data_IF_684837647263
#
_entry.id   IF_684837647263
#
_cell.length_a   1.000
_cell.length_b   1.000
_cell.length_c   1.000
_cell.angle_alpha   90.00
_cell.angle_beta   90.00
_cell.angle_gamma   90.00
#
_symmetry.space_group_name_H-M   'P 1'
#
loop_
_entity.id
_entity.type
_entity.pdbx_description
1 polymer ?
#
# COMPACT_ATOMS: atom_id res chain seq x y z
N UNK A 1 -18.98 -29.24 -7.48
CA UNK A 1 -19.00 -27.73 -8.03
C UNK A 1 -18.37 -26.91 -6.85
N UNK A 2 -16.79 -26.46 -6.73
CA UNK A 2 -16.39 -26.00 -5.93
C UNK A 2 -16.70 -24.22 -6.28
N UNK A 3 -17.40 -23.74 -5.26
CA UNK A 3 -17.84 -22.26 -4.99
C UNK A 3 -16.44 -21.38 -4.85
N UNK A 4 -16.29 -20.34 -6.53
CA UNK A 4 -15.57 -19.25 -6.28
C UNK A 4 -16.15 -18.52 -5.73
N UNK A 5 -15.83 -18.51 -3.72
CA UNK A 5 -16.33 -17.14 -3.27
C UNK A 5 -14.86 -16.24 -4.07
N UNK A 6 -15.61 -15.41 -4.86
CA UNK A 6 -14.83 -14.21 -5.29
C UNK A 6 -14.47 -13.21 -3.89
N UNK A 7 -12.94 -13.66 -3.58
CA UNK A 7 -12.26 -12.47 -2.38
C UNK A 7 -13.12 -11.26 -3.06
N UNK A 8 -14.24 -10.60 -1.90
CA UNK A 8 -14.70 -8.90 -2.30
C UNK A 8 -13.43 -8.02 -1.99
N UNK A 9 -12.50 -8.11 -1.62
CA UNK A 9 -10.99 -7.55 -1.18
C UNK A 9 -10.49 -7.70 -2.43
N UNK A 10 -10.47 -7.90 -3.55
CA UNK A 10 -9.90 -8.06 -4.16
C UNK A 10 -9.16 -6.39 -4.75
N UNK A 11 -7.68 -6.69 -4.94
CA UNK A 11 -6.76 -5.39 -5.16
C UNK A 11 -7.56 -4.95 -6.99
N UNK A 12 -7.92 -5.85 -7.94
CA UNK A 12 -8.15 -5.44 -8.98
C UNK A 12 -9.27 -4.73 -9.25
N UNK A 13 -10.04 -4.19 -7.92
CA UNK A 13 -11.22 -3.23 -7.71
C UNK A 13 -10.51 -1.37 -7.50
N UNK A 14 -9.39 -1.78 -6.97
CA UNK A 14 -8.71 -0.53 -6.92
C UNK A 14 -8.11 -0.02 -8.77
N UNK A 15 -8.51 0.89 -8.46
CA UNK A 15 -8.04 1.82 -10.26
C UNK A 15 -6.75 1.86 -9.89
N UNK A 16 -5.43 1.82 -11.28
CA UNK A 16 -4.66 2.31 -11.06
C UNK A 16 -4.74 3.54 -11.28
N UNK A 17 -3.09 4.31 -10.23
CA UNK A 17 -3.19 5.64 -10.28
C UNK A 17 -2.70 6.32 -11.32
N UNK A 18 -3.23 6.71 -11.98
CA UNK A 18 -2.91 8.22 -13.33
C UNK A 18 -2.19 8.80 -12.73
N UNK A 19 -0.77 8.92 -13.96
CA UNK A 19 0.43 9.81 -13.66
C UNK A 19 -0.26 11.60 -13.40
N UNK A 20 -1.22 11.80 -13.82
CA UNK A 20 -1.89 13.33 -14.30
C UNK A 20 -2.86 12.93 -12.89
N UNK A 21 -2.45 12.28 -11.86
CA UNK A 21 -4.13 12.44 -10.25
C UNK A 21 -5.14 12.58 -10.48
N UNK A 22 -5.65 12.42 -11.91
CA UNK A 22 -7.11 12.30 -12.07
C UNK A 22 -8.41 11.77 -11.53
N UNK A 23 -7.59 10.39 -11.25
CA UNK A 23 -8.68 9.48 -10.65
C UNK A 23 -7.93 9.80 -8.63
N UNK A 24 -6.81 10.17 -8.22
CA UNK A 24 -6.33 10.06 -6.61
C UNK A 24 -7.45 9.98 -5.41
N UNK A 25 -8.56 10.97 -6.04
CA UNK A 25 -9.77 10.82 -4.70
C UNK A 25 -10.44 9.02 -4.40
N UNK A 26 -10.25 8.85 -5.44
CA UNK A 26 -10.90 7.36 -5.77
C UNK A 26 -9.94 6.04 -5.77
N UNK A 27 -8.68 6.49 -6.22
CA UNK A 27 -7.58 5.83 -5.64
C UNK A 27 -7.35 5.50 -4.36
N UNK A 28 -7.42 6.85 -3.51
CA UNK A 28 -6.73 6.90 -2.26
C UNK A 28 -7.83 5.87 -1.24
N UNK A 29 -9.17 6.30 -1.87
CA UNK A 29 -10.48 6.16 -0.89
C UNK A 29 -10.36 4.11 -1.40
N UNK A 30 -10.57 3.91 -1.86
CA UNK A 30 -10.11 2.74 -2.39
C UNK A 30 -9.59 1.49 -1.84
N UNK A 31 -8.07 2.20 -2.20
CA UNK A 31 -6.92 1.65 -2.08
C UNK A 31 -6.82 1.25 -0.34
N UNK A 32 -7.55 2.30 0.94
CA UNK A 32 -7.16 2.60 1.88
C UNK A 32 -8.27 1.86 2.27
N UNK A 33 -9.52 1.93 1.57
CA UNK A 33 -10.30 0.42 2.09
C UNK A 33 -9.93 -1.13 1.95
N UNK A 34 -8.95 -1.42 0.82
CA UNK A 34 -8.21 -3.17 0.47
C UNK A 34 -7.62 -2.62 1.52
N UNK A 35 -6.48 -1.79 1.90
CA UNK A 35 -5.71 -2.39 2.82
C UNK A 35 -6.13 -2.90 4.09
N UNK A 36 -7.32 -1.80 4.50
CA UNK A 36 -8.16 -2.05 6.00
C UNK A 36 -8.06 -3.36 5.98
N UNK A 37 -8.89 -3.88 4.95
CA UNK A 37 -9.60 -5.53 4.76
C UNK A 37 -8.07 -6.46 4.90
N UNK A 38 -7.40 -6.25 4.51
CA UNK A 38 -6.26 -7.02 4.45
C UNK A 38 -5.58 -6.76 5.96
N UNK A 39 -5.43 -5.83 6.81
CA UNK A 39 -5.21 -5.76 7.88
C UNK A 39 -3.56 -5.49 7.71
N UNK A 40 -3.12 -4.66 6.79
CA UNK A 40 -1.84 -3.66 6.39
C UNK A 40 -1.68 -2.65 6.66
N UNK A 41 -3.29 -1.30 7.11
CA UNK A 41 -3.40 -0.30 7.05
C UNK A 41 -1.65 0.37 7.96
N UNK A 42 -1.33 -0.44 8.51
CA UNK A 42 -0.88 0.50 9.57
C UNK A 42 1.05 0.53 9.39
N UNK A 43 0.82 0.28 8.03
CA UNK A 43 2.26 0.21 7.31
C UNK A 43 2.13 1.10 6.59
N UNK A 44 1.42 1.99 6.18
CA UNK A 44 0.99 2.55 4.97
C UNK A 44 0.92 4.25 6.02
N UNK A 45 -0.43 4.14 6.95
CA UNK A 45 -0.11 5.46 7.93
C UNK A 45 0.83 5.60 9.01
N UNK A 46 1.83 4.50 9.14
CA UNK A 46 3.59 4.54 9.79
C UNK A 46 2.36 4.26 11.53
N UNK A 47 1.56 3.93 11.27
CA UNK A 47 1.28 3.74 13.46
C UNK A 47 1.78 2.42 13.36
N UNK A 48 2.04 1.48 12.87
CA UNK A 48 2.71 -0.36 13.20
C UNK A 48 4.47 0.20 12.77
N UNK A 49 4.75 0.66 13.64
CA UNK A 49 6.56 0.44 12.56
C UNK A 49 7.26 -0.60 13.19
N UNK A 50 8.68 -0.80 12.50
CA UNK A 50 9.13 -1.93 12.52
C UNK A 50 10.10 -2.02 14.37
N UNK A 51 9.32 -3.54 14.77
CA UNK A 51 9.91 -3.92 16.06
C UNK A 51 11.66 -3.40 16.24
N UNK A 52 12.03 -3.00 17.07
CA UNK A 52 13.63 -2.90 17.66
C UNK A 52 13.93 -3.75 19.32
N UNK A 53 15.15 -4.09 19.24
CA UNK A 53 15.65 -4.90 20.06
C UNK A 53 15.46 -4.37 21.47
N UNK A 54 14.93 -5.78 22.58
CA UNK A 54 14.58 -6.89 22.31
C UNK A 54 13.32 -7.66 21.75
N UNK A 55 12.80 -7.46 20.48
CA UNK A 55 12.37 -8.04 19.53
C UNK A 55 12.35 -9.49 19.42
N UNK A 56 11.29 -10.40 19.18
CA UNK A 56 11.15 -11.81 18.87
C UNK A 56 11.77 -11.97 17.29
N UNK A 57 12.36 -12.53 16.53
CA UNK A 57 12.84 -12.77 15.35
C UNK A 57 11.73 -12.78 14.32
N UNK A 58 10.69 -13.68 14.92
CA UNK A 58 9.42 -13.93 14.27
C UNK A 58 8.65 -12.53 14.46
N UNK A 59 8.69 -11.53 15.59
CA UNK A 59 7.87 -10.22 14.87
C UNK A 59 8.74 -9.52 14.26
N UNK A 60 9.93 -9.35 13.93
CA UNK A 60 10.63 -9.21 13.09
C UNK A 60 10.37 -9.53 11.65
N UNK A 61 9.76 -10.80 11.23
CA UNK A 61 9.80 -11.50 10.24
C UNK A 61 8.27 -11.36 9.93
N UNK A 62 7.55 -11.53 10.49
CA UNK A 62 6.03 -10.76 10.52
C UNK A 62 6.18 -9.67 10.11
N UNK A 63 6.60 -8.79 10.50
CA UNK A 63 6.55 -7.29 10.00
C UNK A 63 7.55 -7.03 9.09
N UNK A 64 8.50 -7.75 8.38
CA UNK A 64 8.94 -7.47 7.11
C UNK A 64 7.83 -7.99 5.97
N UNK A 65 7.40 -9.24 6.32
CA UNK A 65 6.39 -9.71 5.27
C UNK A 65 5.45 -8.97 4.69
N UNK A 66 4.61 -8.28 6.04
CA UNK A 66 4.01 -7.81 6.00
C UNK A 66 3.73 -6.38 5.24
N UNK A 67 5.26 -5.54 5.20
CA UNK A 67 5.46 -4.58 4.67
C UNK A 67 6.04 -5.34 3.42
N UNK A 68 6.35 -6.33 2.80
CA UNK A 68 7.02 -6.27 1.75
C UNK A 68 4.99 -6.43 0.81
N UNK A 69 4.59 -7.22 1.53
CA UNK A 69 3.23 -7.41 0.54
C UNK A 69 2.40 -5.85 0.56
N UNK A 70 2.00 -4.92 1.66
CA UNK A 70 2.12 -3.88 1.34
C UNK A 70 2.70 -3.08 -0.13
N UNK A 71 3.87 -3.34 -0.33
CA UNK A 71 4.67 -2.57 -1.30
C UNK A 71 4.32 -2.90 -2.86
N UNK A 72 3.94 -4.37 -2.17
CA UNK A 72 3.81 -5.20 -3.64
C UNK A 72 2.12 -5.01 -3.97
N UNK A 73 1.23 -4.64 -2.96
CA UNK A 73 -0.20 -4.28 -3.65
C UNK A 73 -0.03 -2.90 -3.75
N UNK A 74 0.88 -1.93 -3.28
CA UNK A 74 0.91 -0.82 -3.83
C UNK A 74 1.18 -0.80 -5.37
N UNK A 75 2.27 -1.28 -5.33
CA UNK A 75 3.35 -1.39 -6.76
C UNK A 75 2.42 -2.08 -8.01
N UNK A 76 1.23 -2.63 -7.49
CA UNK A 76 0.15 -3.52 -8.68
C UNK A 76 -0.80 -2.39 -8.83
N UNK A 77 -0.55 -0.95 -8.64
CA UNK A 77 -1.45 0.17 -8.51
C UNK A 77 -0.95 1.51 -8.72
N UNK A 78 0.54 1.40 -9.35
CA UNK A 78 1.01 2.06 -9.99
C UNK A 78 1.63 1.97 -11.13
N UNK A 79 1.76 3.52 -12.04
CA UNK A 79 2.37 3.63 -13.52
C UNK A 79 3.91 3.45 -12.56
N UNK A 80 4.60 2.88 -13.52
CA UNK A 80 6.06 2.35 -13.59
C UNK A 80 6.92 3.62 -13.54
N UNK A 81 6.67 5.19 -14.02
CA UNK A 81 7.21 6.09 -13.30
C UNK A 81 6.93 6.54 -12.15
N UNK A 82 5.88 6.50 -11.67
CA UNK A 82 5.25 6.72 -10.19
C UNK A 82 5.48 5.55 -9.21
N UNK A 83 5.74 4.29 -9.94
CA UNK A 83 6.28 2.90 -9.01
C UNK A 83 7.69 3.76 -8.58
N UNK A 84 8.99 4.01 -9.84
CA UNK A 84 9.99 3.88 -9.46
C UNK A 84 10.52 5.04 -8.80
N UNK A 85 9.81 6.31 -8.92
CA UNK A 85 10.27 7.53 -7.68
C UNK A 85 9.64 6.89 -6.03
N UNK A 86 8.60 6.17 -6.03
CA UNK A 86 8.23 5.80 -4.55
C UNK A 86 9.31 4.63 -4.10
N UNK A 87 9.89 3.93 -5.25
CA UNK A 87 11.08 2.72 -4.38
C UNK A 87 12.10 3.13 -4.55
N UNK A 88 12.62 4.65 -4.39
CA UNK A 88 13.46 5.31 -3.62
C UNK A 88 13.35 5.59 -2.61
N UNK A 89 12.30 5.39 -1.79
CA UNK A 89 11.95 5.26 -0.11
C UNK A 89 11.86 4.13 0.57
N UNK A 90 12.64 4.51 2.05
CA UNK A 90 12.84 3.23 2.29
C UNK A 90 11.85 2.53 3.48
N UNK A 91 10.57 3.32 3.28
CA UNK A 91 9.03 2.54 4.05
C UNK A 91 8.24 2.54 3.12
N UNK A 92 7.23 1.75 3.30
CA UNK A 92 5.50 1.68 2.70
C UNK A 92 5.14 3.15 3.10
N UNK A 93 5.12 3.42 4.45
CA UNK A 93 4.94 4.45 4.94
C UNK A 93 5.05 6.00 4.40
N UNK A 94 6.60 5.88 3.78
CA UNK A 94 7.42 7.10 3.12
C UNK A 94 6.92 7.14 1.69
N UNK A 95 6.42 6.16 1.33
CA UNK A 95 6.00 6.07 -0.31
C UNK A 95 4.49 6.57 -0.20
N UNK A 96 3.84 6.22 1.09
CA UNK A 96 2.41 6.69 0.63
C UNK A 96 1.96 7.74 1.01
N UNK A 97 3.21 8.72 2.25
CA UNK A 97 3.20 9.76 2.36
C UNK A 97 3.73 10.88 1.07
N UNK A 98 4.58 10.16 0.51
CA UNK A 98 5.42 10.78 -0.77
C UNK A 98 4.13 10.81 -1.76
N UNK A 99 3.19 9.96 -2.00
CA UNK A 99 2.04 9.52 -3.20
C UNK A 99 0.80 10.86 -2.62
N UNK A 100 0.67 10.78 -1.46
CA UNK A 100 -0.02 12.06 -0.96
C UNK A 100 -0.30 13.34 -1.19
N UNK A 101 1.13 13.37 -1.36
CA UNK A 101 1.24 14.45 -1.16
C UNK A 101 1.66 15.03 -2.25
N UNK A 102 2.44 14.58 -3.30
CA UNK A 102 2.17 14.46 -4.61
C UNK A 102 0.71 14.64 -5.90
N UNK A 103 0.14 13.84 -5.44
CA UNK A 103 -1.13 13.76 -5.66
C UNK A 103 -2.28 14.56 -5.24
N UNK A 104 -2.20 15.06 -4.10
CA UNK A 104 -3.30 15.99 -3.50
C UNK A 104 -2.99 17.33 -3.74
N UNK A 105 -1.57 17.99 -4.05
CA UNK A 105 -1.00 18.76 -4.81
C UNK A 105 -1.43 19.39 -6.18
N UNK A 106 -1.86 18.21 -7.02
CA UNK A 106 -2.53 18.17 -8.21
C UNK A 106 -4.50 17.78 -8.54
N UNK A 107 -4.82 17.89 -7.61
CA UNK A 107 -6.37 17.36 -7.70
C UNK A 107 -6.95 19.04 -7.07
#
# INVERSE_FOLDING_TARGET
MTTITADISSISRVPVLKVDGANWLIFETRFRHFAKSKNIWGHFDGSVSRPAPPAAQAELDQWDKDENEAHNYLAQRLEDNTLLQADELDTVAEMWDWITNEFTAMS
#
